data_IF_036924714262
#
_entry.id   IF_036924714262
#
_cell.length_a   1.000
_cell.length_b   1.000
_cell.length_c   1.000
_cell.angle_alpha   90.00
_cell.angle_beta   90.00
_cell.angle_gamma   90.00
#
_symmetry.space_group_name_H-M   'P 1'
#
loop_
_entity.id
_entity.type
_entity.pdbx_description
1 polymer ?
#
# COMPACT_ATOMS: atom_id res chain seq x y z
N UNK A 1 13.38 1.95 26.67
CA UNK A 1 13.63 3.30 26.40
C UNK A 1 14.08 3.45 25.42
N UNK A 2 14.19 2.54 24.52
CA UNK A 2 14.68 2.59 23.04
C UNK A 2 13.40 1.97 22.13
N UNK A 3 12.44 1.34 22.50
CA UNK A 3 11.16 1.88 21.26
C UNK A 3 10.65 2.77 21.49
N UNK A 4 10.59 3.87 22.64
CA UNK A 4 9.73 4.72 22.08
C UNK A 4 10.50 5.92 21.43
N UNK A 5 12.15 5.53 21.47
CA UNK A 5 12.64 6.56 20.31
C UNK A 5 12.33 6.19 18.27
N UNK A 6 11.92 5.08 18.32
CA UNK A 6 11.85 4.76 17.01
C UNK A 6 10.28 4.85 16.13
N UNK A 7 9.44 4.99 16.96
CA UNK A 7 7.98 5.18 16.76
C UNK A 7 8.20 6.93 16.91
N UNK A 8 8.95 7.67 17.85
CA UNK A 8 9.00 9.06 17.54
C UNK A 8 9.87 9.60 16.12
N UNK A 9 10.63 8.59 15.81
CA UNK A 9 11.02 8.83 14.35
C UNK A 9 10.45 8.60 13.31
N UNK A 10 9.55 7.37 13.08
CA UNK A 10 9.40 6.97 12.31
C UNK A 10 7.99 7.53 12.32
N UNK A 11 7.06 8.33 13.47
CA UNK A 11 6.35 9.10 13.50
C UNK A 11 6.80 10.39 12.98
N UNK A 12 8.19 10.81 13.01
CA UNK A 12 8.72 12.08 12.88
C UNK A 12 8.75 12.05 11.00
N UNK A 13 9.48 11.06 10.75
CA UNK A 13 8.89 10.43 8.93
C UNK A 13 7.54 11.04 8.47
N UNK A 14 6.97 10.33 9.12
CA UNK A 14 5.05 10.66 8.95
C UNK A 14 4.95 11.63 8.75
N UNK A 15 5.08 12.11 9.81
CA UNK A 15 4.84 14.15 9.83
C UNK A 15 5.37 14.86 8.58
N UNK A 16 6.61 14.77 8.75
CA UNK A 16 7.73 15.08 7.74
C UNK A 16 6.86 15.20 6.29
N UNK A 17 6.50 13.67 6.24
CA UNK A 17 5.71 13.19 4.63
C UNK A 17 4.61 14.26 4.64
N UNK A 18 3.95 13.86 5.46
CA UNK A 18 2.44 14.63 6.00
C UNK A 18 2.77 16.50 5.84
N UNK A 19 3.12 16.61 6.68
CA UNK A 19 3.56 18.07 6.04
C UNK A 19 4.04 18.71 5.09
N UNK A 20 4.60 17.81 4.13
CA UNK A 20 4.82 18.21 2.79
C UNK A 20 3.61 17.85 2.02
N UNK A 21 2.72 16.92 2.18
CA UNK A 21 1.59 16.83 0.93
C UNK A 21 0.85 18.13 1.08
N UNK A 22 1.23 19.16 2.32
CA UNK A 22 0.30 20.53 2.53
C UNK A 22 0.66 21.48 1.70
N UNK A 23 1.93 21.64 1.71
CA UNK A 23 2.89 22.63 0.60
C UNK A 23 2.85 23.00 -0.84
N UNK A 24 2.12 21.73 -1.51
CA UNK A 24 1.69 21.48 -2.59
C UNK A 24 2.71 21.13 -3.72
N UNK A 25 4.00 20.76 -3.34
CA UNK A 25 4.66 20.19 -3.93
C UNK A 25 5.01 18.95 -4.12
N UNK A 26 4.31 17.63 -4.31
CA UNK A 26 4.37 15.89 -4.58
C UNK A 26 5.64 16.10 -4.82
N UNK A 27 6.26 16.55 -5.59
CA UNK A 27 7.81 16.37 -5.89
C UNK A 27 8.83 15.97 -4.86
N UNK A 28 9.04 17.43 -4.68
CA UNK A 28 9.87 17.50 -3.35
C UNK A 28 9.54 17.43 -1.73
N UNK A 29 8.06 16.72 -2.10
CA UNK A 29 7.95 15.39 -0.44
C UNK A 29 8.31 14.24 -1.16
N UNK A 30 8.50 13.51 -1.89
CA UNK A 30 8.69 12.32 -1.97
C UNK A 30 10.52 12.26 -2.75
N UNK A 31 11.01 13.06 -2.29
CA UNK A 31 12.66 13.10 -2.53
C UNK A 31 12.85 12.03 -1.23
N UNK A 32 13.90 11.44 -1.28
CA UNK A 32 14.73 10.79 0.13
C UNK A 32 15.55 12.13 0.88
N UNK A 33 14.83 12.37 2.00
CA UNK A 33 15.86 13.45 2.96
C UNK A 33 17.41 13.02 3.04
N UNK A 34 17.72 13.98 3.62
CA UNK A 34 19.53 14.02 3.39
C UNK A 34 20.11 13.15 4.69
N UNK A 35 20.37 12.40 4.40
CA UNK A 35 21.40 11.63 5.54
C UNK A 35 20.50 10.66 5.74
N UNK A 36 19.20 10.30 5.60
CA UNK A 36 18.43 9.01 5.51
C UNK A 36 18.32 8.05 4.66
N UNK A 37 18.20 6.13 5.51
CA UNK A 37 18.43 5.26 4.65
C UNK A 37 17.36 5.14 3.66
N UNK A 38 17.68 4.42 2.57
CA UNK A 38 16.70 4.73 1.17
C UNK A 38 15.39 3.91 1.31
N UNK A 39 15.89 2.12 2.37
CA UNK A 39 14.99 1.15 2.59
C UNK A 39 13.83 1.69 3.76
N UNK A 40 14.33 2.64 4.63
CA UNK A 40 13.44 3.69 5.88
C UNK A 40 12.32 4.07 4.78
N UNK A 41 13.08 5.07 4.35
CA UNK A 41 11.94 6.02 3.54
C UNK A 41 11.21 5.34 2.55
N UNK A 42 11.55 4.15 1.59
CA UNK A 42 10.79 3.36 1.19
C UNK A 42 9.52 2.73 1.99
N UNK A 43 10.19 2.06 2.95
CA UNK A 43 8.73 1.03 3.89
C UNK A 43 8.11 2.34 4.84
N UNK A 44 8.28 3.10 5.43
CA UNK A 44 7.51 4.63 5.72
C UNK A 44 6.54 5.16 4.87
N UNK A 45 6.82 4.90 3.13
CA UNK A 45 6.01 5.62 2.55
C UNK A 45 4.78 4.48 2.04
N UNK A 46 5.29 3.16 1.90
CA UNK A 46 4.76 2.25 1.30
C UNK A 46 3.83 1.94 2.73
N UNK A 47 4.03 1.82 3.91
CA UNK A 47 3.15 1.61 4.93
C UNK A 47 2.26 2.48 5.27
N UNK A 48 2.48 4.07 4.62
CA UNK A 48 1.67 4.96 4.58
C UNK A 48 0.71 4.62 3.32
N UNK A 49 0.99 4.63 2.36
CA UNK A 49 0.46 3.86 1.42
C UNK A 49 -0.57 2.85 1.45
N UNK A 50 -0.62 1.94 1.93
CA UNK A 50 -1.03 0.54 2.41
C UNK A 50 -2.34 0.90 3.39
N UNK A 51 -1.55 1.95 4.44
CA UNK A 51 -3.10 2.47 4.90
C UNK A 51 -4.36 3.26 4.15
N UNK A 52 -3.85 5.02 2.93
CA UNK A 52 -4.46 5.36 2.49
C UNK A 52 -5.26 4.42 1.53
N UNK A 53 -4.99 2.94 0.80
CA UNK A 53 -5.45 2.39 0.13
C UNK A 53 -6.89 1.60 1.36
N UNK A 54 -6.35 1.05 2.26
CA UNK A 54 -7.50 0.38 3.04
C UNK A 54 -8.66 1.78 3.63
N UNK A 55 -8.40 2.79 3.72
CA UNK A 55 -9.08 3.59 4.09
C UNK A 55 -9.83 4.17 2.89
N UNK A 56 -9.31 4.50 1.75
CA UNK A 56 -10.27 4.50 0.59
C UNK A 56 -10.97 3.30 -0.13
N UNK A 57 -11.11 2.14 0.24
CA UNK A 57 -11.12 1.31 -0.38
C UNK A 57 -12.73 1.06 0.78
N UNK A 58 -12.08 1.28 2.06
CA UNK A 58 -13.31 1.05 3.31
C UNK A 58 -15.06 2.10 2.99
N UNK A 59 -14.31 3.60 2.03
CA UNK A 59 -15.27 4.14 1.78
C UNK A 59 -16.13 3.48 0.66
N UNK A 60 -15.81 2.65 0.02
CA UNK A 60 -16.47 1.80 -1.06
C UNK A 60 -17.07 0.34 -1.03
N UNK A 61 -16.63 -0.16 0.24
CA UNK A 61 -16.84 -1.70 0.02
C UNK A 61 -18.05 -2.01 0.41
N UNK A 62 -18.73 -1.36 1.01
CA UNK A 62 -20.22 -1.83 0.64
C UNK A 62 -21.26 -1.78 -0.48
N UNK A 63 -20.28 -0.81 -1.67
CA UNK A 63 -20.86 -1.17 -3.17
C UNK A 63 -19.81 -1.57 -4.16
N UNK A 64 -18.92 -2.28 -3.52
CA UNK A 64 -18.04 -3.61 -3.93
C UNK A 64 -18.27 -4.54 -3.88
N UNK A 65 -19.30 -5.51 -5.06
CA UNK A 65 -19.76 -6.71 -4.09
C UNK A 65 -19.83 -7.83 -5.18
N UNK A 66 -19.89 -8.61 -5.04
CA UNK A 66 -19.98 -9.82 -6.09
C UNK A 66 -20.53 -9.63 -7.61
N UNK A 67 -22.46 -9.04 -7.24
CA UNK A 67 -22.58 -8.68 -8.04
C UNK A 67 -22.12 -7.71 -9.06
N UNK A 68 -21.87 -6.67 -8.13
CA UNK A 68 -21.35 -5.42 -8.68
C UNK A 68 -20.33 -5.29 -9.93
N UNK A 69 -19.36 -6.11 -9.36
CA UNK A 69 -17.71 -6.52 -9.36
C UNK A 69 -17.85 -7.86 -9.45
N UNK A 70 -18.33 -9.23 -10.33
CA UNK A 70 -17.93 -10.31 -10.32
C UNK A 70 -16.52 -10.90 -10.84
N UNK A 71 -15.84 -9.97 -11.64
CA UNK A 71 -14.38 -10.01 -11.46
C UNK A 71 -13.67 -8.71 -11.30
N UNK A 72 -12.36 -8.76 -10.70
CA UNK A 72 -11.11 -8.09 -11.05
C UNK A 72 -10.70 -6.91 -11.91
N UNK A 73 -11.67 -6.06 -12.33
CA UNK A 73 -11.35 -5.66 -13.52
C UNK A 73 -10.96 -4.05 -12.96
N UNK A 74 -9.72 -3.25 -14.18
CA UNK A 74 -9.67 -1.67 -14.43
C UNK A 74 -9.84 -1.30 -15.43
N UNK A 75 -11.17 -0.83 -16.02
CA UNK A 75 -11.70 -0.35 -17.31
C UNK A 75 -12.08 -1.64 -17.99
N UNK A 76 -12.19 -1.34 -19.08
CA UNK A 76 -12.72 -2.79 -19.89
C UNK A 76 -11.71 -3.58 -20.71
N UNK A 77 -10.05 -2.97 -20.48
CA UNK A 77 -8.95 -4.06 -20.96
C UNK A 77 -8.34 -4.44 -20.44
N UNK A 78 -8.33 -4.45 -18.38
CA UNK A 78 -7.71 -4.81 -17.80
C UNK A 78 -8.26 -5.87 -16.54
N UNK A 79 -7.86 -7.06 -16.57
CA UNK A 79 -8.37 -7.83 -15.79
C UNK A 79 -7.35 -8.30 -15.06
N UNK A 80 -7.50 -8.50 -13.61
CA UNK A 80 -6.52 -8.68 -12.49
C UNK A 80 -6.55 -10.38 -11.70
N UNK A 81 -5.89 -11.33 -12.15
CA UNK A 81 -6.31 -12.92 -11.38
C UNK A 81 -5.26 -12.78 -10.75
N UNK A 82 -5.92 -13.36 -9.24
CA UNK A 82 -4.99 -13.38 -7.83
C UNK A 82 -4.22 -14.88 -8.01
N UNK A 83 -2.93 -14.68 -8.00
CA UNK A 83 -2.28 -15.90 -7.63
C UNK A 83 -1.31 -15.90 -6.30
N UNK A 84 -1.28 -16.63 -5.34
CA UNK A 84 -0.80 -17.77 -4.37
C UNK A 84 0.95 -17.93 -4.70
N UNK A 85 1.31 -18.01 -5.99
CA UNK A 85 2.33 -18.52 -6.28
C UNK A 85 2.08 -20.12 -6.32
N UNK A 86 1.00 -20.85 -6.23
CA UNK A 86 0.95 -22.07 -6.61
C UNK A 86 -0.07 -22.42 -7.74
N UNK A 87 -1.37 -21.43 -7.36
CA UNK A 87 -2.65 -21.31 -7.86
C UNK A 87 -3.08 -20.18 -8.59
N UNK A 88 -3.47 -19.73 -10.15
CA UNK A 88 -3.87 -18.63 -10.33
C UNK A 88 -5.53 -19.02 -9.84
N UNK A 89 -6.28 -17.90 -9.85
CA UNK A 89 -7.77 -17.72 -9.19
C UNK A 89 -8.52 -16.42 -9.71
N UNK A 90 -9.23 -16.45 -10.80
CA UNK A 90 -10.25 -15.57 -11.23
C UNK A 90 -11.29 -15.43 -10.31
N UNK A 91 -11.64 -14.27 -9.69
CA UNK A 91 -12.24 -14.14 -8.36
C UNK A 91 -12.78 -12.69 -7.87
N UNK A 92 -14.47 -11.99 -7.81
CA UNK A 92 -15.13 -11.13 -8.12
C UNK A 92 -13.99 -10.08 -7.10
N UNK A 93 -14.02 -9.07 -7.68
CA UNK A 93 -12.92 -7.66 -6.70
C UNK A 93 -13.25 -7.51 -5.73
N UNK A 94 -14.26 -7.62 -5.00
CA UNK A 94 -13.96 -7.33 -3.12
C UNK A 94 -13.16 -8.76 -2.78
N UNK A 95 -13.15 -10.07 -2.88
CA UNK A 95 -12.67 -11.19 -3.45
C UNK A 95 -10.92 -10.75 -2.94
N UNK A 96 -11.03 -10.61 -4.46
CA UNK A 96 -9.17 -10.38 -4.79
C UNK A 96 -9.09 -8.98 -4.27
N UNK A 97 -9.16 -8.29 -3.83
CA UNK A 97 -9.01 -6.98 -2.80
C UNK A 97 -8.35 -7.67 -1.30
N UNK A 98 -9.57 -8.46 -0.69
CA UNK A 98 -9.12 -9.03 0.48
C UNK A 98 -8.27 -9.75 0.88
N UNK A 99 -7.92 -10.81 -0.69
CA UNK A 99 -6.30 -10.92 -0.59
C UNK A 99 -5.59 -10.63 -0.59
N UNK A 100 -5.53 -9.08 -1.59
CA UNK A 100 -4.67 -8.40 -1.78
C UNK A 100 -3.73 -7.62 -0.29
N UNK A 101 -4.96 -7.32 0.43
CA UNK A 101 -4.77 -6.41 1.53
C UNK A 101 -4.02 -7.47 2.71
N UNK A 102 -4.65 -8.57 2.46
CA UNK A 102 -4.45 -9.54 3.46
C UNK A 102 -2.89 -10.06 3.16
N UNK A 103 -2.40 -10.24 1.93
CA UNK A 103 -0.76 -10.55 1.69
C UNK A 103 -0.35 -9.38 1.75
N UNK A 104 -0.43 -8.34 1.57
CA UNK A 104 0.30 -6.70 1.65
C UNK A 104 0.58 -7.14 3.29
N UNK A 105 -0.35 -6.89 4.28
CA UNK A 105 -0.75 -6.99 5.45
C UNK A 105 0.09 -7.89 5.67
N UNK A 106 0.46 -9.06 5.49
CA UNK A 106 1.39 -10.17 5.79
C UNK A 106 2.62 -9.53 5.97
N UNK A 107 2.82 -9.02 5.01
CA UNK A 107 4.64 -8.69 4.03
C UNK A 107 4.93 -7.52 5.36
N UNK A 108 4.31 -6.59 5.92
CA UNK A 108 4.38 -5.47 6.36
C UNK A 108 4.60 -5.72 7.81
N UNK A 109 3.83 -7.05 8.51
CA UNK A 109 4.04 -7.33 10.06
C UNK A 109 5.01 -8.67 10.34
N UNK A 110 5.57 -8.92 8.95
CA UNK A 110 7.18 -9.51 8.78
C UNK A 110 8.18 -9.03 8.95
N UNK A 111 8.53 -9.07 10.62
CA UNK A 111 10.11 -8.06 10.92
C UNK A 111 11.39 -9.13 10.14
N UNK A 112 11.58 -9.64 9.75
CA UNK A 112 12.26 -10.44 8.35
C UNK A 112 12.30 -9.20 7.43
N UNK A 113 11.36 -8.30 7.08
CA UNK A 113 11.13 -8.23 5.82
C UNK A 113 11.07 -6.33 6.57
N UNK A 114 10.23 -6.13 6.81
CA UNK A 114 10.33 -4.78 7.83
C UNK A 114 9.92 -4.89 8.89
N UNK A 115 11.48 -4.39 9.68
CA UNK A 115 11.93 -4.92 10.43
C UNK A 115 11.64 -3.47 11.25
N UNK A 116 11.01 -3.58 12.74
CA UNK A 116 10.44 -2.64 13.58
C UNK A 116 12.20 -1.86 14.43
N UNK A 117 12.87 -2.86 14.42
CA UNK A 117 13.53 -2.52 16.11
C UNK A 117 14.89 -2.19 15.02
N UNK A 118 15.31 -0.68 15.68
CA UNK A 118 16.51 -0.35 15.21
C UNK A 118 17.75 -0.74 15.54
N UNK A 119 18.68 -0.48 14.05
CA UNK A 119 19.50 -1.42 13.65
C UNK A 119 19.24 -2.88 13.25
N UNK A 120 18.42 -3.33 13.19
CA UNK A 120 18.08 -4.36 12.22
C UNK A 120 18.08 -4.20 10.72
N UNK A 121 18.71 -5.19 9.40
CA UNK A 121 18.90 -4.53 8.91
C UNK A 121 18.12 -4.85 7.48
N UNK A 122 16.95 -4.13 6.73
CA UNK A 122 16.49 -4.75 5.84
C UNK A 122 17.29 -6.25 4.76
N UNK A 123 16.42 -6.87 4.25
CA UNK A 123 16.93 -8.22 3.30
C UNK A 123 17.58 -7.59 2.26
N UNK A 124 18.50 -8.40 1.83
CA UNK A 124 19.05 -7.99 0.38
C UNK A 124 18.01 -7.84 -0.82
N UNK A 125 16.28 -8.61 -0.23
CA UNK A 125 15.38 -8.67 -1.34
C UNK A 125 14.36 -7.26 -1.20
N UNK A 126 14.58 -6.60 -0.26
CA UNK A 126 13.45 -5.36 0.20
C UNK A 126 13.08 -4.78 -1.25
N UNK A 127 13.77 -4.23 -1.78
CA UNK A 127 13.41 -3.19 -2.62
C UNK A 127 12.45 -4.43 -3.48
N UNK A 128 12.67 -5.54 -4.14
CA UNK A 128 11.53 -6.18 -5.09
C UNK A 128 10.41 -6.13 -4.34
N UNK A 129 10.56 -6.91 -2.88
CA UNK A 129 9.37 -6.88 -2.01
C UNK A 129 8.34 -5.98 -1.97
N UNK A 130 9.18 -5.12 -1.43
CA UNK A 130 8.22 -3.56 -1.78
C UNK A 130 8.06 -3.13 -2.91
N UNK A 131 8.36 -2.84 -3.92
CA UNK A 131 7.96 -3.28 -5.37
C UNK A 131 6.48 -3.61 -5.38
N UNK A 132 6.70 -5.45 -4.93
CA UNK A 132 5.58 -6.13 -5.46
C UNK A 132 4.18 -5.60 -5.05
N UNK A 133 4.42 -4.70 -3.25
CA UNK A 133 3.44 -4.88 -2.44
C UNK A 133 2.68 -3.63 -3.10
N UNK A 134 3.38 -2.34 -3.62
CA UNK A 134 2.97 -1.01 -3.94
C UNK A 134 2.31 -1.15 -5.63
N UNK A 135 2.94 -1.94 -6.19
CA UNK A 135 2.15 -2.79 -7.52
C UNK A 135 0.82 -3.32 -7.27
N UNK A 136 0.71 -4.31 -6.17
CA UNK A 136 -0.87 -4.43 -5.98
C UNK A 136 -1.53 -3.66 -5.20
N UNK A 137 -1.16 -2.90 -4.14
CA UNK A 137 -1.87 -1.94 -4.29
C UNK A 137 -2.57 -0.68 -5.22
N UNK A 138 -1.58 -0.09 -6.75
CA UNK A 138 -1.86 0.18 -7.16
C UNK A 138 -3.26 -0.33 -8.16
N UNK A 139 -3.29 -1.42 -8.18
CA UNK A 139 -4.34 -2.10 -8.49
C UNK A 139 -6.05 -1.71 -8.07
N UNK A 140 -5.90 -1.57 -6.59
CA UNK A 140 -7.22 -1.02 -6.00
C UNK A 140 -7.39 -0.17 -6.73
N UNK A 141 -6.43 0.88 -6.60
CA UNK A 141 -6.46 2.88 -6.83
C UNK A 141 -7.49 2.42 -8.14
N UNK A 142 -6.69 1.19 -9.54
CA UNK A 142 -7.23 1.57 -10.43
C UNK A 142 -8.57 0.89 -10.84
N UNK A 143 -8.88 -0.46 -9.27
CA UNK A 143 -10.39 -0.61 -9.80
C UNK A 143 -11.37 0.55 -9.46
N UNK A 144 -11.22 1.32 -8.42
CA UNK A 144 -11.47 2.46 -7.23
C UNK A 144 -12.22 3.04 -8.44
N UNK A 145 -10.97 3.78 -8.87
CA UNK A 145 -10.95 4.96 -10.16
C UNK A 145 -11.79 4.47 -11.56
N UNK A 146 -11.83 3.42 -12.18
CA UNK A 146 -12.68 2.36 -12.77
C UNK A 146 -14.09 2.42 -12.83
N UNK A 147 -14.27 1.79 -11.82
CA UNK A 147 -15.79 1.47 -11.14
C UNK A 147 -16.18 1.76 -10.10
N UNK A 148 -15.89 2.67 -9.66
CA UNK A 148 -16.41 3.53 -8.07
C UNK A 148 -15.82 4.69 -8.18
N UNK A 149 -15.33 5.68 -9.02
CA UNK A 149 -14.87 6.90 -9.16
C UNK A 149 -16.46 7.55 -9.13
N UNK A 150 -17.12 7.75 -9.11
CA UNK A 150 -18.77 8.19 -8.99
C UNK A 150 -19.31 8.20 -7.67
N UNK A 151 -18.56 7.24 -6.74
CA UNK A 151 -19.01 7.47 -5.28
C UNK A 151 -17.92 7.94 -4.37
N UNK A 152 -17.15 8.71 -4.83
CA UNK A 152 -15.95 9.43 -4.65
C UNK A 152 -16.23 10.52 -4.79
N UNK A 153 -16.79 11.43 -4.38
CA UNK A 153 -17.36 12.83 -4.02
C UNK A 153 -18.05 13.17 -4.40
N UNK A 154 -19.79 13.06 -3.77
CA UNK A 154 -20.50 13.96 -3.44
C UNK A 154 -20.21 13.93 -1.88
#
# INVERSE_FOLDING_TARGET
MHRLRHVDKQNELLRYASATLGSGDLREAVKLPQGEDPNEWIAVNVLDFFNQVSMLFGTISDHCTKESCPRMFAGSRYEYVWSDGRKTVACPAPMYIDYLMTWVHEQLDDETIFPSQIGQPFPPNFLHIAQAVVKRLFRVYAHVYHQHLELIGM
#
